data_IF_280498429563
#
_entry.id   IF_280498429563
#
_cell.length_a   1.000
_cell.length_b   1.000
_cell.length_c   1.000
_cell.angle_alpha   90.00
_cell.angle_beta   90.00
_cell.angle_gamma   90.00
#
_symmetry.space_group_name_H-M   'P 1'
#
loop_
_entity.id
_entity.type
_entity.pdbx_description
1 polymer ?
#
# COMPACT_ATOMS: atom_id res chain seq x y z
N UNK A 1 11.85 -1.55 -25.22
CA UNK A 1 11.64 -1.31 -24.32
C UNK A 1 11.88 -2.06 -22.75
N UNK A 2 13.13 -1.78 -21.92
CA UNK A 2 13.57 -2.56 -21.32
C UNK A 2 11.83 -2.99 -20.23
N UNK A 3 11.30 -3.54 -20.08
CA UNK A 3 10.46 -3.83 -19.30
C UNK A 3 10.89 -4.39 -17.69
N UNK A 4 10.91 -3.29 -17.21
CA UNK A 4 11.30 -3.62 -15.48
C UNK A 4 10.06 -4.12 -14.72
N UNK A 5 10.37 -4.72 -13.68
CA UNK A 5 9.33 -5.02 -12.70
C UNK A 5 8.56 -3.84 -12.00
N UNK A 6 9.05 -2.84 -11.68
CA UNK A 6 8.04 -1.06 -12.09
C UNK A 6 6.96 -1.34 -12.95
N UNK A 7 7.16 -1.72 -14.19
CA UNK A 7 6.11 -1.68 -15.26
C UNK A 7 5.25 -2.64 -15.09
N UNK A 8 5.39 -3.93 -15.09
CA UNK A 8 4.49 -5.14 -14.71
C UNK A 8 3.64 -5.02 -13.69
N UNK A 9 4.38 -4.59 -12.71
CA UNK A 9 3.05 -3.93 -11.16
C UNK A 9 2.40 -2.56 -11.33
N UNK A 10 2.43 -1.98 -12.39
CA UNK A 10 1.83 -0.63 -12.36
C UNK A 10 1.02 -1.19 -13.73
N UNK A 11 0.96 -1.78 -14.47
CA UNK A 11 -0.35 -1.95 -16.15
C UNK A 11 -0.26 -3.70 -16.16
N UNK A 12 -1.73 -3.87 -15.52
CA UNK A 12 -1.99 -5.30 -15.87
C UNK A 12 -3.86 -4.67 -16.45
N UNK A 13 -3.97 -4.88 -17.20
CA UNK A 13 -5.49 -4.56 -17.76
C UNK A 13 -5.11 -4.10 -19.54
N UNK A 14 -5.15 -5.23 -20.82
CA UNK A 14 -6.30 -5.20 -21.81
C UNK A 14 -5.82 -6.79 -22.51
N UNK A 15 -7.18 -7.18 -22.35
CA UNK A 15 -7.08 -9.00 -23.04
C UNK A 15 -7.87 -8.54 -24.60
N UNK A 16 -7.55 -9.44 -25.37
CA UNK A 16 -8.04 -9.58 -26.27
C UNK A 16 -7.62 -10.98 -26.89
N UNK A 17 -8.13 -12.02 -27.25
CA UNK A 17 -8.04 -13.36 -27.89
C UNK A 17 -7.99 -13.67 -29.56
N UNK A 18 -7.38 -13.78 -30.22
CA UNK A 18 -7.44 -14.41 -31.72
C UNK A 18 -6.03 -15.52 -31.63
N UNK A 19 -6.03 -16.95 -31.81
CA UNK A 19 -5.67 -17.68 -32.24
C UNK A 19 -4.05 -18.09 -31.64
N UNK A 20 -3.37 -17.11 -30.63
CA UNK A 20 -2.73 -17.09 -29.74
C UNK A 20 -2.87 -17.73 -28.27
N UNK A 21 -4.39 -17.62 -27.89
CA UNK A 21 -4.72 -18.51 -26.66
C UNK A 21 -4.50 -19.94 -26.12
N UNK A 22 -4.26 -20.71 -27.60
CA UNK A 22 -4.25 -22.13 -27.12
C UNK A 22 -2.98 -22.31 -26.58
N UNK A 23 -1.98 -21.31 -27.35
CA UNK A 23 -0.48 -21.60 -27.22
C UNK A 23 0.15 -20.61 -26.13
N UNK A 24 -0.64 -19.82 -25.78
CA UNK A 24 -0.19 -19.15 -23.96
C UNK A 24 -1.16 -19.83 -22.99
N UNK A 25 -2.04 -20.63 -23.32
CA UNK A 25 -2.80 -21.91 -22.23
C UNK A 25 -1.61 -22.77 -21.80
N UNK A 26 -0.59 -23.26 -23.18
CA UNK A 26 -0.12 -24.26 -22.71
C UNK A 26 1.38 -24.14 -22.06
N UNK A 27 2.13 -22.61 -22.54
CA UNK A 27 2.72 -22.13 -21.75
C UNK A 27 3.06 -21.75 -20.41
N UNK A 28 1.69 -21.35 -19.74
CA UNK A 28 0.82 -20.81 -18.62
C UNK A 28 1.18 -22.18 -17.95
N UNK A 29 0.77 -23.20 -18.34
CA UNK A 29 0.87 -24.26 -17.65
C UNK A 29 1.80 -25.44 -17.37
N UNK A 30 2.59 -24.95 -18.37
CA UNK A 30 4.38 -25.44 -18.41
C UNK A 30 4.86 -24.55 -17.29
N UNK A 31 4.78 -23.44 -17.14
CA UNK A 31 5.42 -22.51 -16.40
C UNK A 31 5.19 -22.71 -14.45
N UNK A 32 3.43 -23.26 -14.20
CA UNK A 32 3.11 -23.60 -13.15
C UNK A 32 3.76 -24.62 -12.23
N UNK A 33 4.39 -25.71 -12.74
CA UNK A 33 4.91 -26.63 -11.80
C UNK A 33 6.65 -26.30 -11.30
N UNK A 34 7.20 -25.67 -12.49
CA UNK A 34 8.12 -25.16 -12.56
C UNK A 34 8.76 -23.99 -11.06
N UNK A 35 7.42 -22.64 -11.08
CA UNK A 35 7.26 -21.83 -10.23
C UNK A 35 6.27 -22.74 -8.52
N UNK A 36 5.78 -23.70 -8.59
CA UNK A 36 5.97 -24.67 -7.50
C UNK A 36 7.41 -25.51 -7.09
N UNK A 37 7.94 -25.93 -7.96
CA UNK A 37 9.03 -26.34 -7.75
C UNK A 37 10.02 -25.11 -7.20
N UNK A 38 9.88 -23.94 -7.54
CA UNK A 38 10.92 -22.67 -7.12
C UNK A 38 10.16 -22.40 -6.00
N UNK A 39 9.12 -22.62 -5.09
CA UNK A 39 8.71 -22.32 -4.31
C UNK A 39 9.32 -22.88 -2.94
N UNK A 40 9.52 -24.09 -3.00
CA UNK A 40 10.33 -25.07 -1.91
C UNK A 40 11.56 -25.30 -2.42
N UNK A 41 12.39 -24.54 -3.24
CA UNK A 41 13.71 -24.94 -3.74
C UNK A 41 14.72 -24.84 -2.56
N UNK A 42 15.67 -25.72 -2.47
CA UNK A 42 16.98 -24.89 -1.63
C UNK A 42 18.28 -25.26 -2.84
N UNK A 43 18.22 -25.09 -3.74
CA UNK A 43 18.86 -24.83 -4.77
C UNK A 43 18.44 -23.76 -5.77
N UNK A 44 18.17 -21.96 -5.23
CA UNK A 44 17.87 -21.31 -6.06
C UNK A 44 18.31 -20.85 -7.45
N UNK A 45 19.73 -21.23 -7.65
CA UNK A 45 20.47 -21.27 -8.82
C UNK A 45 19.59 -22.00 -9.99
N UNK A 46 19.46 -23.24 -9.81
CA UNK A 46 19.08 -24.07 -10.85
C UNK A 46 17.73 -23.85 -10.76
N UNK A 47 16.99 -23.20 -10.40
CA UNK A 47 15.61 -22.53 -10.51
C UNK A 47 15.84 -21.29 -11.48
N UNK A 48 16.25 -20.33 -10.98
CA UNK A 48 16.69 -19.76 -12.18
C UNK A 48 17.44 -19.96 -13.73
N UNK A 49 18.03 -20.25 -13.32
CA UNK A 49 18.78 -21.48 -15.00
C UNK A 49 17.15 -22.29 -15.61
N UNK A 50 16.39 -22.73 -15.29
CA UNK A 50 15.26 -23.34 -15.56
C UNK A 50 13.98 -22.60 -15.85
N UNK A 51 14.10 -21.80 -14.91
CA UNK A 51 12.59 -20.47 -15.42
C UNK A 51 13.45 -19.55 -16.31
N UNK A 52 14.82 -19.10 -16.47
CA UNK A 52 14.53 -18.11 -17.81
C UNK A 52 14.86 -18.70 -19.21
N UNK A 53 15.08 -20.19 -19.16
CA UNK A 53 13.99 -20.44 -20.89
C UNK A 53 13.24 -20.47 -21.13
N UNK A 54 12.09 -19.97 -20.48
CA UNK A 54 10.75 -19.92 -20.73
C UNK A 54 10.84 -18.33 -21.37
N UNK A 55 10.48 -18.42 -22.98
CA UNK A 55 10.06 -16.65 -23.27
C UNK A 55 9.13 -16.10 -22.19
N UNK A 56 8.99 -14.94 -21.71
CA UNK A 56 7.99 -14.30 -21.33
C UNK A 56 7.09 -13.77 -22.79
N UNK A 57 7.69 -13.44 -23.68
CA UNK A 57 6.20 -12.95 -24.67
C UNK A 57 5.32 -14.30 -25.29
N UNK A 58 5.60 -15.54 -24.76
CA UNK A 58 4.76 -16.67 -24.83
C UNK A 58 3.66 -16.74 -24.04
N UNK A 59 3.88 -16.10 -22.73
CA UNK A 59 2.98 -15.90 -21.47
C UNK A 59 2.04 -14.99 -21.31
N UNK A 60 1.02 -15.45 -20.93
CA UNK A 60 -0.15 -14.47 -20.42
C UNK A 60 0.42 -13.14 -19.59
N UNK A 61 -0.55 -12.11 -19.64
CA UNK A 61 -0.18 -11.18 -18.88
C UNK A 61 0.40 -11.52 -17.40
N UNK A 62 -0.37 -12.29 -16.77
CA UNK A 62 -0.13 -13.04 -15.32
C UNK A 62 0.76 -14.06 -15.32
N UNK A 63 0.70 -14.58 -15.55
CA UNK A 63 2.12 -15.75 -16.07
C UNK A 63 3.39 -15.36 -16.02
N UNK A 64 3.39 -13.86 -17.41
CA UNK A 64 4.36 -13.33 -17.32
C UNK A 64 4.93 -12.68 -15.99
N UNK A 65 4.12 -11.93 -15.57
CA UNK A 65 4.28 -11.20 -14.37
C UNK A 65 4.80 -12.10 -13.16
N UNK A 66 4.24 -13.12 -13.00
CA UNK A 66 4.68 -15.07 -12.01
C UNK A 66 5.98 -14.93 -12.22
N UNK A 67 6.56 -15.14 -13.46
CA UNK A 67 7.53 -15.58 -14.00
C UNK A 67 9.04 -14.53 -14.12
N UNK A 68 8.92 -13.04 -14.55
CA UNK A 68 9.63 -12.15 -14.08
C UNK A 68 9.38 -11.98 -12.55
N UNK A 69 8.65 -11.95 -12.11
CA UNK A 69 8.72 -11.77 -10.39
C UNK A 69 9.34 -12.83 -9.59
N UNK A 70 9.27 -13.95 -9.59
CA UNK A 70 10.03 -15.05 -9.15
C UNK A 70 11.48 -15.17 -9.77
N UNK A 71 11.85 -14.83 -11.21
CA UNK A 71 13.13 -14.75 -11.75
C UNK A 71 13.80 -13.38 -10.56
N UNK A 72 13.46 -12.65 -10.57
CA UNK A 72 14.16 -11.88 -9.82
C UNK A 72 14.21 -11.33 -8.33
N UNK A 73 13.20 -12.23 -7.68
CA UNK A 73 13.51 -12.62 -6.64
C UNK A 73 14.71 -14.04 -6.04
N UNK A 74 14.94 -15.13 -6.99
CA UNK A 74 15.12 -15.73 -7.10
C UNK A 74 17.10 -15.37 -7.10
N UNK A 75 16.90 -14.80 -8.42
CA UNK A 75 18.30 -13.91 -8.30
C UNK A 75 18.94 -13.59 -7.16
N UNK A 76 17.84 -13.02 -6.51
CA UNK A 76 18.79 -12.23 -4.87
C UNK A 76 18.40 -13.34 -3.62
N UNK A 77 17.92 -14.65 -4.19
CA UNK A 77 17.86 -15.53 -3.25
C UNK A 77 19.26 -16.64 -3.15
N UNK A 78 20.03 -16.29 -4.66
CA UNK A 78 21.21 -17.03 -5.08
C UNK A 78 22.25 -15.70 -4.50
N UNK A 79 22.23 -14.86 -4.36
CA UNK A 79 23.33 -13.86 -3.54
C UNK A 79 22.93 -14.19 -2.32
N UNK A 80 22.09 -14.21 -1.64
CA UNK A 80 21.60 -14.57 -0.01
C UNK A 80 22.22 -15.84 -0.15
N UNK A 81 22.04 -16.63 -0.65
CA UNK A 81 22.78 -18.27 0.15
C UNK A 81 24.35 -17.85 -0.02
N UNK A 82 24.93 -17.38 -1.55
CA UNK A 82 26.58 -17.37 -1.57
C UNK A 82 27.35 -16.51 0.00
N UNK A 83 26.34 -15.25 -0.16
CA UNK A 83 26.90 -14.24 0.94
C UNK A 83 26.41 -14.69 2.28
N UNK A 84 25.65 -14.96 2.70
CA UNK A 84 24.90 -15.35 3.94
C UNK A 84 24.68 -16.23 4.28
N UNK A 85 24.97 -17.90 3.96
CA UNK A 85 24.57 -19.29 4.09
C UNK A 85 24.21 -19.13 5.81
N UNK A 86 23.55 -20.12 6.16
CA UNK A 86 22.79 -20.46 7.11
C UNK A 86 21.78 -18.99 7.80
N UNK A 87 21.37 -18.27 7.19
CA UNK A 87 20.97 -17.50 7.93
C UNK A 87 22.02 -16.23 8.52
N UNK A 88 22.82 -15.71 8.36
CA UNK A 88 23.88 -15.14 9.13
C UNK A 88 23.44 -13.91 9.67
N UNK A 89 23.66 -13.20 10.97
CA UNK A 89 23.30 -12.09 11.43
C UNK A 89 22.82 -10.93 10.37
N UNK A 90 22.28 -10.12 10.88
CA UNK A 90 21.63 -8.96 9.80
C UNK A 90 22.85 -8.26 9.55
N UNK A 91 23.20 -7.86 8.49
CA UNK A 91 24.05 -6.69 8.23
C UNK A 91 23.28 -5.79 7.10
N UNK A 92 24.10 -4.67 7.17
CA UNK A 92 23.60 -3.66 6.34
C UNK A 92 23.82 -3.84 4.70
N UNK A 93 24.84 -4.90 4.23
CA UNK A 93 24.97 -5.69 3.22
C UNK A 93 23.50 -7.24 3.04
N UNK A 94 23.48 -7.87 3.76
CA UNK A 94 22.16 -8.79 4.30
C UNK A 94 20.75 -7.91 3.49
N UNK A 95 21.13 -6.34 4.48
CA UNK A 95 19.56 -5.44 4.61
C UNK A 95 19.33 -5.55 3.28
N UNK A 96 19.93 -4.84 2.28
CA UNK A 96 19.85 -4.79 1.45
C UNK A 96 19.91 -5.47 0.10
N UNK A 97 20.01 -6.69 0.37
CA UNK A 97 19.45 -7.90 -0.92
C UNK A 97 17.90 -8.34 -0.45
N UNK A 98 17.99 -8.52 1.51
CA UNK A 98 16.44 -8.70 1.69
C UNK A 98 15.36 -7.35 1.23
N UNK A 99 15.37 -6.39 0.91
CA UNK A 99 15.07 -5.33 0.63
C UNK A 99 14.86 -5.71 -0.95
N UNK A 100 16.02 -5.53 -1.74
CA UNK A 100 16.04 -6.46 -3.22
C UNK A 100 15.17 -7.13 -3.64
N UNK A 101 15.00 -8.28 -2.86
CA UNK A 101 14.01 -9.08 -2.74
C UNK A 101 12.91 -9.07 -3.12
N UNK A 102 12.65 -8.01 -2.26
CA UNK A 102 11.03 -7.94 -1.54
C UNK A 102 10.18 -6.51 -2.67
N UNK A 103 11.15 -5.93 -3.50
CA UNK A 103 11.05 -4.74 -3.89
C UNK A 103 11.32 -4.58 -6.05
N UNK A 104 12.37 -4.54 -6.00
CA UNK A 104 13.41 -4.65 -7.08
C UNK A 104 14.81 -4.99 -7.19
N UNK A 105 15.62 -5.56 -7.75
CA UNK A 105 16.92 -5.55 -8.34
C UNK A 105 17.76 -4.39 -8.00
N UNK A 106 17.59 -3.21 -8.08
CA UNK A 106 17.90 -1.90 -8.03
C UNK A 106 17.73 -0.61 -7.00
N UNK A 107 16.89 -1.65 -5.87
CA UNK A 107 16.72 -0.07 -4.67
C UNK A 107 18.13 -0.24 -3.72
N UNK A 108 18.26 1.12 -3.75
CA UNK A 108 19.65 1.36 -2.91
C UNK A 108 19.00 1.69 -1.42
N UNK A 109 19.11 1.46 -0.41
CA UNK A 109 18.63 1.96 0.91
C UNK A 109 18.79 3.67 1.23
N UNK A 110 20.02 3.98 0.85
CA UNK A 110 20.36 5.11 0.88
C UNK A 110 19.63 6.32 -0.01
N UNK A 111 18.98 6.28 -1.20
CA UNK A 111 18.46 6.59 -2.13
C UNK A 111 16.84 6.54 -1.32
N UNK A 112 16.30 5.30 -1.13
CA UNK A 112 15.14 5.24 -0.50
C UNK A 112 14.70 6.17 0.84
N UNK A 113 15.93 6.00 2.16
CA UNK A 113 15.82 7.10 3.15
C UNK A 113 15.88 8.53 2.75
N UNK A 114 16.68 8.72 1.70
CA UNK A 114 16.40 10.37 1.28
C UNK A 114 15.05 10.62 0.59
N UNK A 115 14.45 10.04 -0.30
CA UNK A 115 12.78 10.04 -0.93
C UNK A 115 12.00 10.09 0.52
N UNK A 116 12.42 8.86 1.15
CA UNK A 116 11.58 8.92 2.36
C UNK A 116 11.34 10.44 3.47
N UNK A 117 12.78 10.89 3.56
CA UNK A 117 12.81 11.79 4.20
C UNK A 117 12.29 13.16 3.47
N UNK A 118 12.38 13.68 2.35
CA UNK A 118 11.71 14.43 1.91
C UNK A 118 9.65 14.30 1.30
N UNK A 119 9.56 13.38 1.73
CA UNK A 119 8.19 13.00 1.61
C UNK A 119 7.73 13.30 2.87
N UNK A 120 8.19 12.82 3.58
CA UNK A 120 8.31 13.21 5.25
C UNK A 120 7.70 14.48 5.51
N UNK A 121 9.10 15.61 5.01
CA UNK A 121 9.10 16.86 5.23
C UNK A 121 8.11 17.39 4.00
N UNK A 122 7.74 17.45 3.23
CA UNK A 122 6.54 17.90 2.64
C UNK A 122 5.22 17.22 3.12
N UNK A 123 4.95 16.24 3.51
CA UNK A 123 3.59 16.31 4.31
C UNK A 123 3.45 17.04 6.00
N UNK A 124 4.87 16.78 6.54
CA UNK A 124 4.61 17.49 7.40
C UNK A 124 4.67 18.99 7.52
N UNK A 125 5.25 19.94 6.79
CA UNK A 125 4.86 21.11 6.09
C UNK A 125 3.64 21.25 6.19
N UNK A 126 2.54 20.52 5.09
CA UNK A 126 1.57 20.57 4.71
C UNK A 126 0.50 20.60 5.52
N UNK A 127 0.96 19.80 6.88
CA UNK A 127 0.18 19.40 8.07
C UNK A 127 0.28 20.62 9.37
N UNK A 128 1.13 21.27 9.07
CA UNK A 128 1.86 22.47 10.13
C UNK A 128 1.17 24.00 9.23
N UNK A 129 1.23 23.75 7.96
CA UNK A 129 0.21 25.14 7.47
C UNK A 129 -1.25 24.59 7.89
N UNK A 130 -1.44 23.47 6.95
CA UNK A 130 -3.55 23.62 7.79
C UNK A 130 -3.86 23.70 9.21
N UNK A 131 -3.32 22.60 9.93
CA UNK A 131 -3.18 23.42 11.33
C UNK A 131 -2.70 24.42 11.69
N UNK A 132 -2.56 25.63 11.37
CA UNK A 132 -2.29 26.98 11.86
C UNK A 132 -3.37 27.41 11.29
N UNK A 133 -4.08 27.59 9.65
CA UNK A 133 -5.07 27.73 9.15
C UNK A 133 -6.55 27.52 10.33
N UNK A 134 -6.50 26.11 10.99
CA UNK A 134 -7.02 25.69 12.01
C UNK A 134 -7.30 26.45 13.22
N UNK A 135 -6.24 27.46 13.83
CA UNK A 135 -6.09 27.57 14.96
C UNK A 135 -5.17 26.79 15.44
N UNK A 136 -4.45 25.91 15.03
CA UNK A 136 -3.60 24.73 15.69
C UNK A 136 -2.40 25.29 16.01
N UNK A 137 -1.52 25.84 16.33
CA UNK A 137 -0.41 26.37 15.90
C UNK A 137 0.78 26.86 16.81
N UNK A 138 0.37 26.16 17.45
CA UNK A 138 1.48 25.70 19.24
C UNK A 138 2.31 24.67 18.83
N UNK A 139 3.55 24.27 18.84
CA UNK A 139 4.24 23.29 19.28
C UNK A 139 4.82 22.53 17.81
N UNK A 140 4.95 21.48 17.89
CA UNK A 140 5.48 20.53 16.60
C UNK A 140 3.92 19.72 16.40
N UNK A 141 4.18 19.55 15.21
CA UNK A 141 3.23 18.47 14.12
C UNK A 141 2.81 17.45 14.70
N UNK A 142 3.76 16.69 15.39
CA UNK A 142 3.69 15.75 16.53
C UNK A 142 2.59 15.61 17.36
N UNK A 143 3.41 17.12 18.38
CA UNK A 143 2.31 17.20 19.31
C UNK A 143 1.23 17.80 19.17
N UNK A 144 1.10 18.49 18.27
CA UNK A 144 -0.53 19.29 17.29
C UNK A 144 -1.57 17.49 17.12
N UNK A 145 -1.40 16.66 16.61
CA UNK A 145 -1.53 15.62 16.16
C UNK A 145 -2.04 14.38 17.06
N UNK A 146 -0.62 14.51 19.12
CA UNK A 146 -1.40 14.43 19.80
C UNK A 146 -2.34 14.89 20.86
N UNK A 147 -2.89 16.05 20.78
CA UNK A 147 -3.54 16.52 21.69
C UNK A 147 -4.87 16.74 20.34
N UNK A 148 -5.07 16.68 19.44
CA UNK A 148 -5.73 16.16 18.44
C UNK A 148 -6.54 14.78 18.69
N UNK A 149 -5.48 13.93 19.04
CA UNK A 149 -6.04 12.45 19.08
C UNK A 149 -6.88 12.57 20.33
N UNK A 150 -6.61 12.42 21.64
CA UNK A 150 -7.31 13.18 22.62
C UNK A 150 -8.64 14.28 22.57
N UNK A 151 -8.94 15.02 21.62
CA UNK A 151 -10.16 16.12 22.06
C UNK A 151 -11.25 15.22 22.02
N UNK A 152 -11.99 15.40 22.41
CA UNK A 152 -13.50 14.85 22.93
C UNK A 152 -14.27 15.23 21.65
N UNK A 153 -14.12 16.76 21.01
CA UNK A 153 -15.12 16.99 20.06
C UNK A 153 -15.01 16.36 18.86
N UNK A 154 -13.98 15.35 18.33
CA UNK A 154 -13.60 14.28 17.64
C UNK A 154 -13.80 12.78 17.88
N UNK A 155 -14.40 12.45 19.19
CA UNK A 155 -14.26 11.48 19.94
C UNK A 155 -16.17 10.93 19.65
N UNK A 156 -16.26 9.37 19.16
CA UNK A 156 -17.31 8.71 19.62
C UNK A 156 -17.56 8.08 21.14
N UNK A 157 -18.93 8.11 21.51
CA UNK A 157 -19.01 7.36 22.11
C UNK A 157 -18.66 6.22 22.60
N UNK A 158 -18.22 5.38 23.33
CA UNK A 158 -18.29 3.87 23.75
C UNK A 158 -18.73 3.12 24.21
N UNK A 159 -19.97 2.98 22.92
CA UNK A 159 -21.21 2.37 23.18
C UNK A 159 -21.46 1.87 21.63
N UNK A 160 -22.89 1.07 21.02
CA UNK A 160 -23.46 0.87 20.18
C UNK A 160 -23.56 2.24 19.11
N UNK A 161 -24.49 3.07 19.82
CA UNK A 161 -24.65 4.14 19.24
C UNK A 161 -23.39 4.86 18.69
N UNK A 162 -22.42 5.06 19.40
CA UNK A 162 -21.11 5.49 18.62
C UNK A 162 -20.17 4.72 17.70
N UNK A 163 -20.19 3.46 17.91
CA UNK A 163 -19.84 2.93 16.42
C UNK A 163 -20.62 2.54 16.07
N UNK A 164 -22.62 2.70 15.52
CA UNK A 164 -23.19 2.57 14.40
C UNK A 164 -22.83 4.25 14.07
N UNK A 165 -22.65 5.13 14.81
CA UNK A 165 -22.34 6.30 14.09
C UNK A 165 -21.01 6.68 12.85
N UNK A 166 -20.09 5.87 14.03
CA UNK A 166 -18.80 6.05 12.65
C UNK A 166 -18.64 4.88 11.24
N UNK A 167 -19.65 3.80 11.47
CA UNK A 167 -19.95 2.87 10.18
C UNK A 167 -20.70 3.72 9.51
N UNK A 168 -22.01 4.70 10.07
CA UNK A 168 -22.65 5.54 8.64
C UNK A 168 -21.65 6.49 8.30
N UNK A 169 -20.83 7.00 9.01
CA UNK A 169 -20.04 8.16 8.47
C UNK A 169 -19.22 7.64 7.20
N UNK A 170 -18.87 6.61 7.76
CA UNK A 170 -17.67 5.88 6.78
C UNK A 170 -17.98 5.35 5.43
N UNK A 171 -19.89 4.48 5.79
CA UNK A 171 -21.02 4.69 4.41
C UNK A 171 -20.69 5.76 3.94
N UNK A 172 -21.02 6.99 4.25
CA UNK A 172 -21.18 8.23 3.70
C UNK A 172 -20.01 8.51 2.78
N UNK A 173 -18.80 8.63 3.23
CA UNK A 173 -17.79 8.92 2.69
C UNK A 173 -17.61 7.67 1.42
N UNK A 174 -17.41 6.29 1.52
CA UNK A 174 -17.21 5.26 0.84
C UNK A 174 -18.92 5.82 -0.34
N UNK A 175 -19.89 6.41 -0.11
CA UNK A 175 -20.40 6.80 -1.22
C UNK A 175 -20.03 7.88 -2.22
N UNK A 176 -19.48 8.30 -1.82
CA UNK A 176 -18.97 9.70 -2.62
C UNK A 176 -17.64 9.00 -2.78
N UNK A 177 -16.61 7.91 -2.61
CA UNK A 177 -15.82 7.57 -2.80
C UNK A 177 -15.89 6.93 -4.31
N UNK A 178 -17.30 6.17 -4.12
CA UNK A 178 -17.75 4.81 -5.23
C UNK A 178 -18.06 5.73 -6.33
N UNK A 179 -18.44 7.29 -6.57
CA UNK A 179 -18.84 7.81 -7.58
C UNK A 179 -17.74 8.47 -8.06
N UNK A 180 -16.53 8.48 -7.25
CA UNK A 180 -15.09 8.91 -8.29
C UNK A 180 -14.95 8.04 -8.53
N UNK A 181 -14.77 7.00 -7.75
CA UNK A 181 -14.11 5.73 -8.51
C UNK A 181 -14.82 5.24 -9.50
N UNK A 182 -16.05 5.18 -9.60
CA UNK A 182 -16.85 4.83 -11.50
C UNK A 182 -15.95 5.92 -12.28
N UNK A 183 -15.79 6.69 -11.91
CA UNK A 183 -15.12 7.57 -12.93
C UNK A 183 -13.81 7.74 -13.82
N UNK A 184 -13.00 7.40 -12.29
CA UNK A 184 -11.54 7.31 -12.77
C UNK A 184 -10.98 6.25 -13.37
N UNK A 185 -11.81 5.18 -12.95
CA UNK A 185 -11.54 3.35 -13.23
C UNK A 185 -12.44 2.91 -14.21
N UNK A 186 -12.89 3.70 -15.23
CA UNK A 186 -13.48 2.86 -16.06
C UNK A 186 -14.07 1.32 -17.13
N UNK A 187 -12.13 0.79 -16.74
CA UNK A 187 -12.70 -0.67 -17.08
C UNK A 187 -12.53 -2.00 -15.82
N UNK A 188 -12.83 -1.56 -14.59
CA UNK A 188 -13.11 -2.42 -13.71
C UNK A 188 -13.68 -3.16 -14.03
N UNK A 189 -14.54 -4.22 -13.25
CA UNK A 189 -15.40 -4.98 -13.48
C UNK A 189 -16.03 -4.30 -12.08
N UNK A 190 -17.63 -3.76 -12.70
CA UNK A 190 -18.40 -3.34 -12.05
C UNK A 190 -18.71 -4.08 -10.32
N UNK A 191 -18.45 -5.14 -10.05
CA UNK A 191 -18.93 -5.86 -9.04
C UNK A 191 -17.20 -5.81 -8.14
N UNK A 192 -16.58 -4.71 -8.72
CA UNK A 192 -15.05 -4.18 -7.72
C UNK A 192 -15.78 -2.98 -6.64
N UNK A 193 -16.92 -2.52 -7.00
CA UNK A 193 -17.63 -1.07 -6.60
C UNK A 193 -18.41 -1.43 -5.54
N UNK A 194 -19.14 -2.87 -5.00
CA UNK A 194 -19.91 -3.08 -4.73
C UNK A 194 -19.76 -3.91 -3.39
N UNK A 195 -19.77 -2.82 -2.69
CA UNK A 195 -18.54 -2.42 -1.45
C UNK A 195 -19.24 -1.57 -0.09
N UNK A 196 -19.55 -2.49 0.90
CA UNK A 196 -19.83 -1.65 2.02
C UNK A 196 -18.93 -1.67 3.43
N UNK A 197 -19.27 -0.41 4.39
CA UNK A 197 -18.53 -0.70 5.68
C UNK A 197 -19.53 -1.05 6.75
N UNK A 198 -18.63 -2.16 7.33
CA UNK A 198 -19.75 -2.81 8.63
C UNK A 198 -18.71 -3.16 10.10
N UNK A 199 -19.48 -2.85 10.91
CA UNK A 199 -18.38 -3.51 12.22
C UNK A 199 -18.48 -4.63 12.34
N UNK A 200 -17.18 -5.47 13.43
CA UNK A 200 -17.61 -6.39 13.57
C UNK A 200 -18.59 -7.22 14.32
N UNK A 201 -18.81 -8.33 13.70
CA UNK A 201 -20.26 -9.65 14.75
C UNK A 201 -19.77 -9.59 16.43
N UNK A 202 -20.34 -9.60 17.12
CA UNK A 202 -20.01 -9.81 18.49
C UNK A 202 -19.30 -11.80 18.54
N UNK A 203 -19.73 -12.43 17.42
CA UNK A 203 -18.86 -13.49 17.20
C UNK A 203 -17.52 -12.79 16.99
N UNK A 204 -17.51 -12.17 15.92
CA UNK A 204 -15.88 -12.03 15.40
C UNK A 204 -15.23 -11.19 17.20
N UNK A 205 -15.66 -10.18 17.83
CA UNK A 205 -15.44 -9.77 19.14
C UNK A 205 -14.88 -10.83 20.28
N UNK A 206 -15.60 -11.63 20.37
CA UNK A 206 -15.76 -12.85 20.98
C UNK A 206 -14.26 -13.58 20.42
N UNK A 207 -13.89 -13.98 19.30
CA UNK A 207 -13.16 -14.58 18.64
C UNK A 207 -11.63 -13.86 18.77
N UNK A 208 -11.96 -12.10 19.49
CA UNK A 208 -10.40 -11.63 19.55
C UNK A 208 -9.92 -11.37 17.71
N UNK A 209 -10.81 -11.08 16.95
CA UNK A 209 -10.39 -10.86 15.88
C UNK A 209 -10.19 -9.27 15.57
N UNK A 210 -9.51 -9.21 14.56
CA UNK A 210 -9.03 -7.57 14.22
C UNK A 210 -9.82 -7.31 12.96
N UNK A 211 -9.96 -6.07 12.45
CA UNK A 211 -10.49 -5.81 11.06
C UNK A 211 -10.52 -6.60 10.07
N UNK A 212 -10.95 -6.66 9.14
CA UNK A 212 -10.75 -7.60 8.17
C UNK A 212 -11.43 -7.47 6.56
N UNK A 213 -11.53 -8.40 5.46
CA UNK A 213 -12.26 -7.54 4.36
C UNK A 213 -13.18 -8.85 3.61
N UNK A 214 -13.99 -8.51 3.42
CA UNK A 214 -15.03 -10.04 2.27
C UNK A 214 -14.43 -9.19 1.25
N UNK A 215 -13.85 -9.59 0.24
CA UNK A 215 -13.45 -9.18 -0.74
C UNK A 215 -14.97 -9.64 -2.09
N UNK A 216 -15.27 -8.56 -3.12
CA UNK A 216 -16.63 -8.35 -3.84
C UNK A 216 -15.84 -9.65 -5.01
N UNK A 217 -17.01 -10.35 -5.29
CA UNK A 217 -17.17 -11.24 -6.41
C UNK A 217 -18.36 -10.59 -7.48
N UNK A 218 -18.05 -11.44 -8.67
CA UNK A 218 -19.79 -11.44 -9.26
C UNK A 218 -21.03 -11.68 -8.62
N UNK A 219 -20.94 -12.39 -7.43
CA UNK A 219 -22.15 -12.97 -7.31
C UNK A 219 -22.58 -12.32 -5.45
N UNK A 220 -21.30 -11.78 -4.86
CA UNK A 220 -21.08 -11.36 -3.54
C UNK A 220 -21.13 -9.85 -3.36
N UNK A 221 -21.50 -8.91 -3.09
CA UNK A 221 -21.06 -7.66 -2.14
C UNK A 221 -19.68 -8.16 -1.15
N UNK A 222 -19.02 -7.08 -1.37
CA UNK A 222 -17.99 -6.84 -0.34
C UNK A 222 -17.83 -6.14 1.04
N UNK A 223 -17.36 -6.61 1.63
CA UNK A 223 -17.23 -5.61 2.56
C UNK A 223 -15.87 -5.33 3.91
N UNK A 224 -15.58 -4.02 4.35
CA UNK A 224 -14.89 -3.45 5.36
C UNK A 224 -15.26 -4.04 6.23
N UNK A 225 -15.54 -4.94 7.49
CA UNK A 225 -15.19 -5.09 8.90
C UNK A 225 -14.19 -4.60 9.42
N UNK A 226 -14.87 -3.35 9.94
CA UNK A 226 -13.84 -2.27 11.19
C UNK A 226 -13.81 -2.76 12.09
N UNK A 227 -12.48 -2.81 12.95
CA UNK A 227 -12.25 -3.05 14.35
C UNK A 227 -12.77 -1.67 15.33
N UNK A 228 -13.66 -1.81 15.66
CA UNK A 228 -14.24 -0.57 16.24
C UNK A 228 -14.68 -1.12 18.42
N UNK A 229 -13.48 -2.04 18.62
CA UNK A 229 -14.04 -2.61 19.93
C UNK A 229 -13.61 -1.19 20.55
N UNK A 230 -12.31 -0.19 20.23
CA UNK A 230 -11.82 0.72 21.58
C UNK A 230 -12.11 1.71 20.73
N UNK A 231 -13.39 1.98 20.15
CA UNK A 231 -14.06 3.49 19.36
C UNK A 231 -13.56 4.67 19.67
N UNK A 232 -13.77 4.94 21.00
CA UNK A 232 -12.86 6.42 21.88
C UNK A 232 -11.49 6.62 21.59
N UNK A 233 -10.78 5.55 20.91
CA UNK A 233 -9.43 5.86 20.33
C UNK A 233 -9.18 5.65 18.53
N UNK A 234 -10.36 5.99 18.29
CA UNK A 234 -10.19 6.28 16.66
C UNK A 234 -11.25 7.69 16.36
N UNK A 235 -10.17 8.83 16.56
CA UNK A 235 -10.61 9.88 16.19
C UNK A 235 -11.55 9.93 14.58
N UNK A 236 -12.88 10.59 14.25
CA UNK A 236 -13.83 10.87 13.45
C UNK A 236 -12.44 11.19 12.34
N UNK A 237 -12.19 12.08 12.18
CA UNK A 237 -11.05 13.19 11.43
C UNK A 237 -10.20 12.01 11.00
N UNK A 238 -9.85 10.40 11.27
CA UNK A 238 -9.23 10.06 10.36
C UNK A 238 -9.59 8.87 9.85
N UNK A 239 -11.06 8.63 9.44
CA UNK A 239 -11.97 7.76 9.43
C UNK A 239 -11.78 7.56 7.43
N UNK A 240 -12.17 8.99 7.03
CA UNK A 240 -12.37 9.53 5.40
C UNK A 240 -11.45 8.77 4.67
N UNK A 241 -9.77 8.92 5.57
CA UNK A 241 -8.65 7.99 4.74
C UNK A 241 -8.42 7.05 4.74
N UNK A 242 -9.05 6.02 5.87
CA UNK A 242 -9.20 4.90 6.31
C UNK A 242 -9.95 4.12 5.49
N UNK A 243 -11.19 4.87 5.06
CA UNK A 243 -12.25 4.53 3.90
C UNK A 243 -11.35 4.45 2.38
N UNK A 244 -10.76 5.08 1.96
CA UNK A 244 -10.06 5.21 0.57
C UNK A 244 -9.18 4.28 0.50
N UNK A 245 -8.56 4.26 1.52
CA UNK A 245 -7.34 2.63 2.05
C UNK A 245 -8.02 1.87 1.38
N UNK A 246 -9.24 1.05 2.60
CA UNK A 246 -9.46 -0.04 2.71
C UNK A 246 -10.76 -0.65 1.82
N UNK A 247 -11.25 0.34 1.13
CA UNK A 247 -12.58 0.54 -0.22
C UNK A 247 -11.95 0.91 -1.19
N UNK A 248 -12.52 1.86 -1.29
CA UNK A 248 -12.58 2.57 -2.80
C UNK A 248 -11.73 3.63 -2.69
N UNK A 249 -10.71 3.93 -3.57
CA UNK A 249 -10.38 2.97 -4.71
C UNK A 249 -9.26 2.12 -4.51
N UNK A 250 -8.66 1.84 -2.73
CA UNK A 250 -7.74 1.11 -2.41
C UNK A 250 -7.86 -0.44 -2.88
N UNK A 251 -8.02 -1.27 -1.00
CA UNK A 251 -7.95 -2.24 -1.50
C UNK A 251 -8.81 -3.40 -2.06
N UNK A 252 -10.88 -2.44 -1.87
CA UNK A 252 -11.27 -3.32 -2.76
C UNK A 252 -11.62 -2.95 -4.55
N UNK A 253 -11.10 -2.14 -5.11
CA UNK A 253 -10.42 -2.30 -6.33
C UNK A 253 -9.08 -3.23 -6.76
N UNK A 254 -8.26 -3.30 -5.99
CA UNK A 254 -7.12 -4.35 -6.36
C UNK A 254 -7.01 -5.53 -5.69
N UNK A 255 -7.71 -5.96 -4.54
CA UNK A 255 -7.76 -7.41 -4.11
C UNK A 255 -8.61 -8.11 -4.72
N UNK A 256 -9.91 -7.59 -5.12
CA UNK A 256 -10.42 -8.88 -6.36
C UNK A 256 -9.94 -9.22 -7.71
N UNK A 257 -9.37 -8.14 -8.06
CA UNK A 257 -8.64 -8.04 -9.73
C UNK A 257 -7.37 -9.21 -9.42
N UNK A 258 -6.49 -8.79 -8.46
CA UNK A 258 -5.61 -9.84 -8.19
C UNK A 258 -5.78 -10.96 -7.88
N UNK A 259 -6.90 -11.37 -6.94
CA UNK A 259 -7.55 -12.71 -6.70
C UNK A 259 -7.74 -13.63 -8.10
N UNK A 260 -8.71 -12.29 -9.04
CA UNK A 260 -9.02 -12.81 -10.15
C UNK A 260 -8.01 -13.20 -11.28
N UNK A 261 -6.66 -12.56 -11.15
CA UNK A 261 -5.35 -13.19 -12.31
C UNK A 261 -5.18 -14.19 -11.61
N UNK A 262 -5.15 -14.77 -10.69
CA UNK A 262 -4.76 -15.89 -10.10
C UNK A 262 -3.28 -16.17 -9.66
N UNK A 263 -2.70 -15.06 -8.91
CA UNK A 263 -1.22 -15.26 -8.46
C UNK A 263 -0.58 -16.86 -8.79
N UNK A 264 0.25 -16.89 -9.04
CA UNK A 264 1.43 -17.72 -8.05
C UNK A 264 1.56 -17.63 -6.61
N UNK A 265 1.90 -18.10 -6.09
CA UNK A 265 1.91 -17.51 -4.76
C UNK A 265 3.75 -17.08 -4.86
N UNK A 266 4.15 -17.30 -5.25
CA UNK A 266 5.47 -16.71 -5.19
C UNK A 266 5.77 -15.37 -5.84
N UNK A 267 4.80 -14.80 -6.77
CA UNK A 267 4.45 -13.32 -6.63
C UNK A 267 4.69 -12.81 -5.66
N UNK A 268 3.46 -12.96 -4.43
CA UNK A 268 3.01 -11.86 -3.90
C UNK A 268 4.56 -12.26 -2.34
N UNK A 269 4.79 -13.70 -2.57
CA UNK A 269 6.49 -13.79 -1.98
C UNK A 269 7.29 -12.75 -1.91
N UNK A 270 7.70 -12.34 -3.42
CA UNK A 270 8.71 -11.84 -3.84
C UNK A 270 8.30 -10.51 -3.73
N UNK A 271 6.38 -9.81 -4.25
CA UNK A 271 6.43 -8.82 -4.17
C UNK A 271 5.45 -8.36 -3.25
N UNK A 272 5.22 -8.08 -2.11
CA UNK A 272 4.77 -7.85 -0.84
C UNK A 272 4.01 -7.14 -0.86
N UNK A 273 4.90 -5.85 -0.69
CA UNK A 273 4.31 -4.39 -1.06
C UNK A 273 3.34 -3.79 -2.02
N UNK A 274 3.11 -4.55 -2.42
CA UNK A 274 1.92 -3.47 -4.02
C UNK A 274 0.91 -3.39 -3.47
N UNK A 275 -0.16 -4.52 -2.84
CA UNK A 275 -1.23 -4.25 -2.12
C UNK A 275 -1.38 -2.80 -1.41
N UNK A 276 -0.38 -2.98 -0.12
CA UNK A 276 -0.63 -1.59 0.60
C UNK A 276 -0.47 -0.67 -0.03
N UNK A 277 1.34 -0.51 -0.80
CA UNK A 277 1.38 0.54 -2.15
C UNK A 277 -0.03 0.99 -2.97
N UNK A 278 -0.47 0.17 -3.28
CA UNK A 278 -1.86 0.66 -4.12
C UNK A 278 -2.80 1.55 -2.81
N UNK A 279 -2.77 0.84 -1.68
CA UNK A 279 -4.04 1.80 -0.97
C UNK A 279 -3.55 2.79 -0.20
N UNK A 280 -1.55 3.14 -0.09
CA UNK A 280 -1.44 4.39 -0.09
C UNK A 280 -1.47 5.21 -1.31
N UNK A 281 -1.06 5.12 -2.04
CA UNK A 281 -1.32 5.71 -3.24
C UNK A 281 -2.91 5.93 -3.26
N UNK A 282 -4.06 5.30 -3.34
CA UNK A 282 -5.13 5.60 -3.49
C UNK A 282 -5.26 6.29 -2.25
N UNK A 283 -4.97 6.53 -1.15
CA UNK A 283 -5.08 8.03 -0.37
C UNK A 283 -4.50 8.81 -0.82
N UNK A 284 -2.97 8.65 -1.41
CA UNK A 284 -2.40 10.06 -1.86
C UNK A 284 -3.37 10.81 -3.10
N UNK A 285 -3.22 9.96 -4.16
CA UNK A 285 -4.12 10.56 -5.42
C UNK A 285 -5.52 11.34 -4.46
N UNK A 286 -6.42 10.69 -3.82
CA UNK A 286 -7.53 11.78 -3.01
C UNK A 286 -6.71 12.83 -2.51
N UNK A 287 -5.88 13.11 -1.82
CA UNK A 287 -5.29 14.23 -1.21
C UNK A 287 -4.97 15.32 -2.39
N UNK A 288 -4.46 14.90 -3.72
CA UNK A 288 -3.66 15.70 -4.94
C UNK A 288 -4.70 16.19 -5.41
N UNK A 289 -5.92 15.40 -5.09
CA UNK A 289 -6.94 15.65 -6.23
C UNK A 289 -8.31 16.57 -5.55
N UNK A 290 -7.77 16.81 -4.04
CA UNK A 290 -8.62 17.50 -3.72
C UNK A 290 -10.06 17.23 -2.91
N UNK A 291 -9.92 16.16 -2.60
CA UNK A 291 -11.09 15.23 -2.23
C UNK A 291 -11.48 15.74 -1.32
N UNK A 292 -10.40 16.33 -0.17
CA UNK A 292 -10.57 16.64 1.12
C UNK A 292 -10.75 18.64 1.21
N UNK A 293 -10.89 19.03 0.27
CA UNK A 293 -10.74 20.60 0.20
C UNK A 293 -12.14 21.42 0.49
N UNK A 294 -13.18 20.63 1.52
CA UNK A 294 -14.12 21.24 1.97
C UNK A 294 -14.05 20.67 3.53
N UNK A 295 -13.49 20.06 3.74
CA UNK A 295 -13.10 18.79 4.91
C UNK A 295 -11.96 19.34 5.49
N UNK A 296 -11.19 20.30 5.84
CA UNK A 296 -9.65 20.42 6.16
C UNK A 296 -9.46 19.31 7.51
N UNK A 297 -10.42 18.45 8.63
CA UNK A 297 -9.86 18.07 9.50
C UNK A 297 -9.73 16.55 9.01
N UNK A 298 -10.62 15.66 7.87
CA UNK A 298 -10.34 15.11 7.11
C UNK A 298 -8.84 14.89 6.20
N UNK A 299 -8.43 15.87 5.73
CA UNK A 299 -7.61 16.30 4.97
C UNK A 299 -5.93 16.16 6.21
N UNK A 300 -6.52 16.37 7.47
CA UNK A 300 -5.38 15.93 8.46
C UNK A 300 -5.65 14.69 8.70
N UNK A 301 -6.50 13.75 8.79
CA UNK A 301 -6.97 12.84 9.37
C UNK A 301 -5.75 11.76 7.76
N UNK A 302 -6.02 12.24 6.57
CA UNK A 302 -5.05 11.52 5.59
C UNK A 302 -3.40 12.18 5.58
N UNK A 303 -3.29 13.11 5.98
CA UNK A 303 -1.50 13.57 6.12
C UNK A 303 -0.83 12.80 6.80
N UNK A 304 -2.02 12.60 8.32
CA UNK A 304 -1.48 11.89 9.32
C UNK A 304 -1.28 10.73 9.00
N UNK A 305 -2.34 9.62 8.06
CA UNK A 305 -1.96 8.67 7.78
C UNK A 305 -0.90 7.88 6.72
N UNK A 306 -0.42 8.76 5.69
CA UNK A 306 0.35 9.12 5.25
C UNK A 306 1.54 9.34 5.85
N UNK A 307 1.96 10.28 6.77
CA UNK A 307 2.99 10.09 7.67
C UNK A 307 3.08 9.37 8.62
N UNK A 308 1.88 8.21 9.02
CA UNK A 308 2.53 6.70 10.04
C UNK A 308 3.05 5.85 8.50
N UNK A 309 2.49 6.26 7.16
CA UNK A 309 3.17 5.01 6.58
C UNK A 309 4.74 5.20 5.79
N UNK A 310 5.01 6.66 5.47
CA UNK A 310 6.71 6.82 5.64
C UNK A 310 7.16 7.03 7.34
N UNK A 311 6.87 7.42 7.92
CA UNK A 311 7.62 7.14 9.08
C UNK A 311 8.18 5.60 10.15
N UNK A 312 7.30 4.47 9.13
CA UNK A 312 7.12 3.14 9.66
C UNK A 312 8.39 2.72 8.58
N UNK A 313 8.19 2.90 7.37
CA UNK A 313 9.06 2.71 6.55
C UNK A 313 10.92 3.20 6.82
N UNK A 314 10.77 4.29 7.56
CA UNK A 314 12.15 4.90 8.00
C UNK A 314 12.65 4.65 9.03
N UNK A 315 11.60 4.34 10.30
CA UNK A 315 11.85 3.32 11.32
C UNK A 315 12.64 2.09 10.72
N UNK A 316 11.87 1.28 9.96
CA UNK A 316 12.44 -0.21 9.56
C UNK A 316 14.30 0.42 8.72
N UNK A 317 14.52 1.84 7.44
CA UNK A 317 15.60 1.65 7.53
C UNK A 317 16.64 1.95 8.48
N UNK A 318 16.24 2.67 9.81
CA UNK A 318 16.75 3.05 10.91
C UNK A 318 17.36 1.72 11.99
N UNK A 319 16.69 1.38 11.87
CA UNK A 319 16.95 -0.27 13.08
C UNK A 319 17.71 -0.78 12.25
N UNK A 320 17.27 -1.32 10.82
CA UNK A 320 18.39 -2.36 10.37
C UNK A 320 19.53 -1.69 10.02
N UNK A 321 20.05 -0.42 9.71
CA UNK A 321 20.71 0.03 9.11
C UNK A 321 21.62 1.30 10.10
N UNK A 322 20.74 1.78 10.55
CA UNK A 322 21.14 2.77 11.79
C UNK A 322 21.52 2.40 13.07
N UNK A 323 21.14 0.79 13.56
CA UNK A 323 20.97 0.47 15.08
C UNK A 323 20.40 0.87 16.20
N UNK A 324 19.19 2.02 15.73
CA UNK A 324 17.90 2.68 15.90
C UNK A 324 17.81 1.30 17.10
N UNK A 325 17.46 1.97 18.71
CA UNK A 325 16.67 1.15 19.65
C UNK A 325 15.75 0.91 19.42
N UNK A 326 14.17 0.08 20.12
CA UNK A 326 12.94 -0.27 20.05
C UNK A 326 12.55 1.83 20.39
N UNK A 327 13.44 1.72 22.03
CA UNK A 327 13.26 2.93 22.30
C UNK A 327 13.60 4.47 21.76
N UNK A 328 14.42 4.20 20.96
CA UNK A 328 14.24 5.55 19.68
C UNK A 328 13.33 5.18 18.41
N UNK A 329 12.89 4.58 18.61
CA UNK A 329 12.50 4.21 16.96
C UNK A 329 10.64 5.04 17.75
N UNK A 330 10.24 4.34 19.11
CA UNK A 330 9.10 5.07 19.32
C UNK A 330 8.83 6.28 19.42
N UNK A 331 10.34 7.03 20.29
CA UNK A 331 10.46 7.91 20.65
C UNK A 331 10.43 9.09 19.15
N UNK A 332 10.95 8.29 18.23
CA UNK A 332 10.62 9.12 17.18
C UNK A 332 9.34 9.11 16.19
N UNK A 333 8.30 8.44 16.21
CA UNK A 333 7.41 8.15 15.85
C UNK A 333 6.70 9.53 16.50
N UNK A 334 6.93 9.32 17.68
CA UNK A 334 5.95 10.00 18.86
C UNK A 334 6.50 11.59 18.00
N UNK A 335 7.38 11.78 18.07
CA UNK A 335 7.97 13.03 17.67
C UNK A 335 7.28 13.50 16.30
N UNK A 336 7.04 12.76 15.00
CA UNK A 336 7.10 12.82 14.45
C UNK A 336 5.67 12.87 13.96
N UNK A 337 4.31 12.13 14.38
CA UNK A 337 3.34 12.08 13.75
C UNK A 337 2.62 12.32 15.11
N UNK A 338 2.88 12.01 16.41
CA UNK A 338 2.09 12.24 17.28
C UNK A 338 1.65 10.07 17.84
N UNK A 339 0.39 10.26 18.77
CA UNK A 339 -0.47 8.77 19.05
C UNK A 339 -0.74 7.93 17.75
N UNK A 340 0.23 6.69 17.77
CA UNK A 340 -0.59 5.66 17.43
C UNK A 340 -2.05 5.18 17.05
N UNK A 341 -2.75 5.23 15.95
CA UNK A 341 -4.11 4.82 16.05
C UNK A 341 -4.06 3.35 16.59
N UNK A 342 -5.08 2.49 18.21
CA UNK A 342 -5.05 1.62 18.71
C UNK A 342 -4.68 0.19 18.29
N UNK A 343 -5.22 0.17 17.07
CA UNK A 343 -5.17 -1.14 16.16
C UNK A 343 -3.56 -1.54 15.49
N UNK A 344 -2.98 -0.30 15.90
CA UNK A 344 -1.60 0.23 15.04
C UNK A 344 -0.72 0.61 15.65
N UNK A 345 -0.49 0.10 17.11
CA UNK A 345 0.28 0.48 18.37
C UNK A 345 1.76 0.36 17.97
N UNK A 346 2.31 1.39 17.90
CA UNK A 346 3.86 1.57 17.40
C UNK A 346 4.87 0.05 18.12
N UNK A 347 4.69 -0.26 19.09
CA UNK A 347 5.23 -1.23 19.86
C UNK A 347 5.27 -2.87 19.03
N UNK A 348 4.31 -3.13 18.86
CA UNK A 348 3.85 -3.78 18.24
C UNK A 348 4.10 -3.92 16.23
N UNK A 349 3.84 -2.47 15.95
CA UNK A 349 4.70 -2.46 14.72
C UNK A 349 6.10 -2.75 14.67
N UNK A 350 6.68 -1.91 15.42
CA UNK A 350 8.40 -1.96 15.36
C UNK A 350 8.51 -4.05 15.75
N UNK A 351 7.55 -4.27 16.41
CA UNK A 351 8.11 -6.16 16.41
C UNK A 351 8.10 -6.56 15.36
N UNK A 352 6.91 -5.95 14.22
CA UNK A 352 6.58 -6.69 13.11
C UNK A 352 8.27 -6.47 11.98
N UNK A 353 8.60 -4.90 12.20
CA UNK A 353 9.90 -4.10 11.80
C UNK A 353 11.03 -5.30 12.33
N UNK A 354 11.35 -5.40 13.08
CA UNK A 354 12.16 -6.03 13.40
C UNK A 354 12.38 -7.76 12.39
N UNK A 355 11.04 -8.38 12.50
CA UNK A 355 11.09 -9.44 12.04
C UNK A 355 10.75 -9.35 10.69
N UNK A 356 10.57 -9.10 10.07
CA UNK A 356 10.01 -8.95 8.73
C UNK A 356 10.92 -7.52 7.67
N UNK A 357 12.63 -7.59 7.83
CA UNK A 357 13.34 -6.80 7.39
C UNK A 357 13.00 -5.65 6.13
N UNK A 358 12.71 -5.00 5.31
CA UNK A 358 12.21 -4.11 4.68
C UNK A 358 11.01 -4.28 3.87
N UNK A 359 10.09 -4.50 5.05
CA UNK A 359 8.62 -4.62 4.61
C UNK A 359 8.11 -4.05 4.45
N UNK A 360 8.03 -2.82 5.39
CA UNK A 360 7.36 -1.44 5.38
C UNK A 360 8.05 -0.72 4.17
N UNK A 361 9.23 -0.74 4.04
CA UNK A 361 10.04 0.22 2.41
C UNK A 361 9.46 -0.26 1.90
N UNK A 362 9.20 -1.64 1.18
CA UNK A 362 8.51 -2.14 0.34
C UNK A 362 7.30 -1.58 -0.38
N UNK A 363 6.57 -1.74 0.84
CA UNK A 363 5.44 -0.55 0.84
C UNK A 363 4.94 0.88 0.33
N UNK A 364 5.95 1.46 0.75
CA UNK A 364 6.64 2.95 0.45
C UNK A 364 7.18 2.84 -1.26
N UNK A 365 8.35 2.13 -1.22
CA UNK A 365 8.74 2.17 -2.42
C UNK A 365 7.83 1.16 -4.00
N UNK A 366 6.66 0.87 -3.58
CA UNK A 366 5.48 0.51 -4.75
C UNK A 366 4.58 1.58 -4.37
N UNK A 367 4.59 2.03 -3.30
CA UNK A 367 3.48 3.55 -3.83
C UNK A 367 3.96 4.41 -4.63
N UNK A 368 5.58 4.66 -4.01
CA UNK A 368 6.07 5.84 -5.12
C UNK A 368 6.48 5.40 -6.43
N UNK A 369 6.79 4.12 -6.22
CA UNK A 369 6.67 3.63 -7.86
C UNK A 369 5.33 4.00 -8.60
N UNK A 370 4.12 3.59 -8.25
CA UNK A 370 2.65 4.16 -9.03
C UNK A 370 2.22 5.41 -8.75
N UNK A 371 3.11 6.65 -7.82
CA UNK A 371 2.74 8.09 -8.00
C UNK A 371 3.92 8.21 -9.00
N UNK A 372 5.22 7.69 -9.38
CA UNK A 372 5.95 8.35 -10.00
C UNK A 372 5.20 8.39 -11.44
N UNK A 373 5.05 6.89 -11.33
CA UNK A 373 3.79 6.46 -13.03
C UNK A 373 2.92 7.06 -13.14
N UNK A 374 2.32 7.26 -12.50
CA UNK A 374 1.17 8.32 -12.56
C UNK A 374 1.33 9.49 -13.40
N UNK A 375 2.07 10.18 -12.50
CA UNK A 375 2.96 11.69 -13.03
C UNK A 375 3.62 11.65 -14.11
N UNK A 376 4.08 10.43 -14.80
CA UNK A 376 4.96 10.39 -16.20
C UNK A 376 3.90 10.11 -17.08
N UNK A 377 2.54 9.33 -16.92
CA UNK A 377 1.53 9.30 -17.88
C UNK A 377 0.43 10.80 -17.77
N UNK A 378 1.15 11.55 -17.30
CA UNK A 378 0.47 12.82 -17.40
C UNK A 378 -1.08 13.01 -16.12
N UNK A 379 -0.75 12.03 -15.34
CA UNK A 379 -1.87 12.21 -14.17
C UNK A 379 -3.14 11.74 -15.34
N UNK A 380 -4.90 11.83 -14.41
CA UNK A 380 -5.95 11.49 -15.08
C UNK A 380 -5.90 11.83 -16.53
N UNK A 381 -5.42 12.72 -17.41
CA UNK A 381 -5.80 13.73 -18.26
C UNK A 381 -4.96 12.58 -19.70
N UNK A 382 -3.94 11.42 -19.24
CA UNK A 382 -3.74 10.77 -20.86
C UNK A 382 -4.33 9.37 -20.38
N UNK A 383 -5.46 9.15 -19.43
CA UNK A 383 -5.46 7.88 -19.43
C UNK A 383 -7.46 7.96 -19.99
N UNK A 384 -8.00 8.80 -20.49
CA UNK A 384 -8.77 9.23 -20.84
C UNK A 384 -8.60 8.86 -22.25
N UNK A 385 -9.74 8.44 -23.47
CA UNK A 385 -9.75 8.60 -25.16
C UNK A 385 -10.45 10.19 -24.83
N UNK A 386 -9.53 11.02 -25.53
CA UNK A 386 -9.56 12.89 -25.94
C UNK A 386 -11.25 12.98 -25.98
N UNK A 387 -11.72 13.86 -25.46
CA UNK A 387 -12.85 14.78 -25.64
C UNK A 387 -12.55 15.86 -25.44
N UNK A 388 -12.54 17.25 -26.43
CA UNK A 388 -12.41 18.56 -26.16
C UNK A 388 -12.71 19.48 -25.23
N UNK A 389 -11.80 19.56 -24.72
CA UNK A 389 -11.78 20.52 -23.06
C UNK A 389 -10.32 20.76 -21.92
N UNK A 390 -9.74 21.29 -22.47
CA UNK A 390 -8.23 21.22 -21.94
C UNK A 390 -8.36 21.95 -20.42
N UNK A 391 -8.01 21.08 -19.17
CA UNK A 391 -7.47 21.94 -17.99
C UNK A 391 -6.08 21.72 -17.76
N UNK A 392 -5.39 22.49 -17.45
CA UNK A 392 -3.87 22.62 -17.16
C UNK A 392 -3.48 22.02 -15.92
N UNK A 393 -2.91 21.30 -15.75
CA UNK A 393 -2.44 20.40 -14.83
C UNK A 393 -1.32 20.77 -13.67
N UNK A 394 -1.42 21.69 -13.30
CA UNK A 394 -0.07 22.50 -12.31
C UNK A 394 0.06 22.16 -10.75
N UNK A 395 -1.02 21.14 -10.41
CA UNK A 395 -0.68 20.75 -8.85
C UNK A 395 0.06 19.98 -8.26
N UNK A 396 0.78 19.32 -9.33
CA UNK A 396 2.12 18.25 -8.45
C UNK A 396 3.07 18.65 -8.70
N UNK A 397 3.71 19.72 -9.58
CA UNK A 397 4.89 20.21 -9.58
C UNK A 397 5.07 21.33 -8.56
N UNK A 398 4.01 21.84 -8.35
CA UNK A 398 3.57 22.92 -7.01
C UNK A 398 4.14 21.74 -5.41
N UNK A 399 4.29 20.70 -5.94
CA UNK A 399 4.15 19.62 -4.52
C UNK A 399 5.91 18.93 -4.37
N UNK A 400 6.82 18.78 -5.31
CA UNK A 400 7.74 18.44 -5.21
C UNK A 400 8.72 19.70 -5.11
N UNK A 401 8.16 20.73 -5.65
CA UNK A 401 9.50 22.25 -5.28
C UNK A 401 9.39 22.72 -4.23
#
# INVERSE_FOLDING_TARGET
MIVTRRSVLAGAGAVILSSGARAQLGADAALRPLLDAAATTDAPADMVDRLSRIDPASLSPSARADLITALSGLRIDVQLADRFPNGAAMSAGRYRLLLRRITSDDADPGAVMRRLAAERRALTDRADRLMKRLGRATGTVGARYSAMWSDPAWLYSDDDAGRDRAVAEMNRTLAAARLQALRDYPGIPAYCFDVSVRRMSAADEAAGRGGYRDLPTATMAGAYVVDLKHIRRRPGWTLPSVVRHETLPGHMIQLPIEGSAAPHPLRLRYAPGFAEGWANHAERIALVQGVYASDPMAELGCLHWLLFRVNRALVDLHIHLSGWSRADAVRRLVEWQGEPAYFAPFDVDIDRIVKDPGARVAEAVAWFALDDLWLQKGGWDALQPPPFGRVRNDRLANWMG
#
